data_IF_447691854198
#
_entry.id   IF_447691854198
#
_cell.length_a   1.000
_cell.length_b   1.000
_cell.length_c   1.000
_cell.angle_alpha   90.00
_cell.angle_beta   90.00
_cell.angle_gamma   90.00
#
_symmetry.space_group_name_H-M   'P 1'
#
loop_
_entity.id
_entity.type
_entity.pdbx_description
1 polymer ?
#
# COMPACT_ATOMS: atom_id res chain seq x y z
N UNK A 1 -20.77 0.31 -23.87
CA UNK A 1 -21.93 1.15 -23.42
C UNK A 1 -20.42 2.67 -22.68
N UNK A 2 -20.58 3.62 -23.34
CA UNK A 2 -20.02 4.76 -22.84
C UNK A 2 -20.16 5.22 -21.38
N UNK A 3 -19.49 5.05 -20.46
CA UNK A 3 -20.06 5.17 -18.85
C UNK A 3 -19.92 7.12 -19.14
N UNK A 4 -20.61 7.31 -18.34
CA UNK A 4 -20.87 9.01 -18.75
C UNK A 4 -20.25 9.25 -17.36
N UNK A 5 -19.06 10.12 -17.53
CA UNK A 5 -18.22 10.95 -16.61
C UNK A 5 -19.23 11.86 -15.69
N UNK A 6 -18.74 11.16 -14.24
CA UNK A 6 -18.81 12.10 -13.67
C UNK A 6 -18.22 13.39 -13.86
N UNK A 7 -18.31 14.93 -13.67
CA UNK A 7 -17.44 16.04 -13.19
C UNK A 7 -16.91 15.99 -11.70
N UNK A 8 -15.75 15.71 -11.39
CA UNK A 8 -15.05 15.66 -9.76
C UNK A 8 -14.24 16.80 -10.23
N UNK A 9 -14.31 17.30 -8.88
CA UNK A 9 -13.18 18.55 -8.61
C UNK A 9 -11.78 18.33 -8.41
N UNK A 10 -10.75 18.18 -8.45
CA UNK A 10 -9.88 17.57 -8.05
C UNK A 10 -9.48 17.71 -6.49
N UNK A 11 -9.75 19.06 -5.93
CA UNK A 11 -9.88 19.09 -4.66
C UNK A 11 -10.72 17.93 -3.79
N UNK A 12 -12.75 17.73 -4.32
CA UNK A 12 -12.97 16.07 -3.87
C UNK A 12 -11.94 15.08 -3.63
N UNK A 13 -11.12 14.62 -5.52
CA UNK A 13 -10.36 13.51 -5.57
C UNK A 13 -9.54 13.48 -4.35
N UNK A 14 -8.91 14.82 -4.01
CA UNK A 14 -7.35 14.81 -3.51
C UNK A 14 -8.05 14.22 -1.71
N UNK A 15 -9.53 14.93 -1.26
CA UNK A 15 -9.73 14.56 -0.05
C UNK A 15 -10.13 13.06 -0.01
N UNK A 16 -10.72 12.63 -0.71
CA UNK A 16 -11.00 11.10 -0.87
C UNK A 16 -9.68 9.83 -0.59
N UNK A 17 -9.19 11.01 -1.59
CA UNK A 17 -7.52 10.05 -1.32
C UNK A 17 -6.96 9.86 -0.06
N UNK A 18 -7.05 11.20 0.40
CA UNK A 18 -6.09 11.54 1.65
C UNK A 18 -6.97 10.74 2.97
N UNK A 19 -8.87 10.80 2.51
CA UNK A 19 -9.44 9.97 3.60
C UNK A 19 -9.19 8.77 3.87
N UNK A 20 -8.92 7.88 2.70
CA UNK A 20 -8.86 7.01 2.33
C UNK A 20 -7.27 6.17 2.59
N UNK A 21 -6.13 6.90 2.58
CA UNK A 21 -4.76 6.90 3.10
C UNK A 21 -4.74 7.08 4.43
N UNK A 22 -5.77 7.88 5.40
CA UNK A 22 -5.93 7.78 6.76
C UNK A 22 -6.32 6.67 7.66
N UNK A 23 -7.63 5.82 6.60
CA UNK A 23 -8.23 4.64 7.22
C UNK A 23 -7.29 3.43 7.04
N UNK A 24 -6.26 3.72 5.79
CA UNK A 24 -5.46 2.40 5.86
C UNK A 24 -5.98 1.70 4.82
N UNK A 25 -7.03 1.69 4.25
CA UNK A 25 -7.46 1.66 2.75
C UNK A 25 -6.22 1.29 1.97
N UNK A 26 -5.45 3.04 1.47
CA UNK A 26 -4.57 3.17 0.39
C UNK A 26 -2.98 3.30 1.30
N UNK A 27 -1.84 2.83 0.61
CA UNK A 27 -0.78 3.02 0.64
C UNK A 27 -0.26 4.54 -0.32
N UNK A 28 0.55 5.25 0.17
CA UNK A 28 1.09 6.12 -0.77
C UNK A 28 2.47 6.06 -1.49
N UNK A 29 2.24 5.76 -2.57
CA UNK A 29 4.11 5.14 -3.45
C UNK A 29 4.33 6.64 -3.84
N UNK A 30 5.45 7.05 -3.65
CA UNK A 30 6.39 7.82 -4.47
C UNK A 30 7.15 7.26 -5.59
N UNK A 31 6.30 8.00 -6.57
CA UNK A 31 6.99 7.95 -8.11
C UNK A 31 7.75 8.75 -8.61
N UNK A 32 8.89 8.21 -9.10
CA UNK A 32 10.19 9.09 -9.55
C UNK A 32 9.75 9.94 -10.30
N UNK A 33 8.40 10.73 -10.90
CA UNK A 33 7.92 11.84 -11.33
C UNK A 33 7.77 12.63 -9.88
N UNK A 34 7.90 12.48 -8.86
CA UNK A 34 7.28 13.46 -7.98
C UNK A 34 5.77 13.82 -8.03
N UNK A 35 5.20 12.45 -8.55
CA UNK A 35 3.46 12.56 -8.42
C UNK A 35 3.43 11.60 -7.03
N UNK A 36 2.15 11.84 -6.00
CA UNK A 36 2.14 10.54 -5.24
C UNK A 36 1.28 9.99 -5.86
N UNK A 37 1.57 8.78 -6.21
CA UNK A 37 0.93 7.68 -6.26
C UNK A 37 -0.13 7.32 -5.14
N UNK A 38 -1.20 6.41 -5.55
CA UNK A 38 -1.69 5.74 -4.08
C UNK A 38 -1.88 4.00 -4.78
N UNK A 39 -2.28 3.22 -3.80
CA UNK A 39 -2.48 1.80 -3.91
C UNK A 39 -3.25 1.20 -3.55
N UNK A 40 -4.19 0.43 -3.64
CA UNK A 40 -4.88 0.11 -2.68
C UNK A 40 -4.83 -1.21 -1.73
N UNK A 41 -4.89 -1.40 -0.72
CA UNK A 41 -4.14 -2.01 0.29
C UNK A 41 -5.66 -3.26 0.43
N UNK A 42 -5.50 -4.57 -0.44
CA UNK A 42 -6.21 -5.43 0.19
C UNK A 42 -6.45 -5.79 1.91
N UNK A 43 -7.41 -6.65 2.26
CA UNK A 43 -7.70 -6.69 3.53
C UNK A 43 -6.52 -8.15 3.98
N UNK A 44 -5.85 -8.32 2.89
CA UNK A 44 -4.68 -9.30 3.11
C UNK A 44 -3.07 -9.42 3.10
N UNK A 45 -2.58 -9.58 4.30
CA UNK A 45 -1.06 -9.42 4.53
C UNK A 45 -0.17 -9.48 3.29
N UNK A 46 -0.02 -8.86 2.28
CA UNK A 46 0.84 -9.45 0.76
C UNK A 46 2.33 -7.82 0.99
N UNK A 47 3.28 -8.36 0.79
CA UNK A 47 4.32 -7.73 0.36
C UNK A 47 4.00 -6.79 -1.02
N UNK A 48 5.00 -5.73 -0.95
CA UNK A 48 4.67 -4.76 -2.35
C UNK A 48 6.10 -4.55 -2.49
N UNK A 49 6.80 -4.91 -3.71
CA UNK A 49 7.82 -4.66 -4.68
C UNK A 49 7.10 -3.69 -5.96
N UNK A 50 7.93 -2.29 -5.56
CA UNK A 50 7.83 -0.84 -6.52
C UNK A 50 9.21 -0.82 -6.76
N UNK A 51 9.09 -0.55 -8.36
CA UNK A 51 10.28 -0.24 -9.20
C UNK A 51 10.02 1.17 -8.75
N UNK A 52 11.82 1.72 -8.39
CA UNK A 52 11.88 3.46 -7.66
C UNK A 52 11.93 4.14 -9.26
N UNK A 53 12.30 3.29 -10.35
CA UNK A 53 12.69 4.42 -12.06
C UNK A 53 11.11 4.49 -12.75
N UNK A 54 10.44 3.22 -12.73
CA UNK A 54 9.14 3.30 -13.51
C UNK A 54 7.93 3.82 -12.74
N UNK A 55 7.95 2.94 -11.49
CA UNK A 55 6.80 3.36 -10.34
C UNK A 55 6.15 2.12 -10.34
N UNK A 56 6.26 1.50 -11.08
CA UNK A 56 5.12 -0.09 -11.64
C UNK A 56 5.42 -1.19 -10.03
N UNK A 57 4.64 -1.20 -9.63
CA UNK A 57 4.76 -2.33 -8.95
C UNK A 57 4.08 -3.49 -8.51
N UNK A 58 3.98 -4.73 -7.99
CA UNK A 58 3.29 -5.78 -8.00
C UNK A 58 3.18 -6.59 -6.25
N UNK A 59 2.43 -7.19 -5.79
CA UNK A 59 1.73 -7.47 -4.34
C UNK A 59 2.27 -8.89 -4.64
N UNK A 60 3.18 -9.54 -3.82
CA UNK A 60 3.28 -10.89 -3.47
C UNK A 60 3.13 -11.42 -2.03
N UNK A 61 2.99 -13.21 -1.97
CA UNK A 61 3.23 -13.32 -0.89
C UNK A 61 4.75 -14.39 -0.60
N UNK A 62 5.55 -14.23 0.47
CA UNK A 62 6.47 -14.21 0.64
C UNK A 62 6.62 -15.41 2.23
N UNK A 63 6.14 -16.28 2.59
CA UNK A 63 6.71 -17.02 3.74
C UNK A 63 7.82 -16.98 4.48
N UNK A 64 8.91 -17.38 3.49
CA UNK A 64 10.30 -16.46 4.53
C UNK A 64 10.27 -15.59 4.76
N UNK A 65 9.66 -14.62 4.61
CA UNK A 65 9.49 -13.47 5.34
C UNK A 65 9.03 -13.56 7.06
N UNK A 66 7.42 -13.80 6.57
CA UNK A 66 6.81 -13.92 7.88
C UNK A 66 7.74 -15.08 9.07
N UNK A 67 8.54 -16.07 8.64
CA UNK A 67 8.87 -17.21 9.56
C UNK A 67 10.06 -16.04 9.99
N UNK A 68 10.92 -15.24 9.36
CA UNK A 68 11.54 -13.96 9.97
C UNK A 68 11.24 -13.55 10.90
N UNK A 69 10.05 -12.33 10.32
CA UNK A 69 9.31 -11.86 11.58
C UNK A 69 8.84 -12.23 12.72
N UNK A 70 8.62 -13.76 12.68
CA UNK A 70 8.28 -14.58 13.64
C UNK A 70 9.58 -14.94 14.73
N UNK A 71 10.27 -15.15 14.30
CA UNK A 71 12.07 -15.51 14.58
C UNK A 71 12.14 -14.52 15.99
N UNK A 72 11.94 -13.14 14.86
CA UNK A 72 12.90 -12.04 15.58
C UNK A 72 11.68 -11.39 16.48
N UNK A 73 10.66 -11.59 16.49
CA UNK A 73 9.22 -11.76 17.57
C UNK A 73 9.42 -12.18 18.94
N UNK A 74 9.66 -13.31 18.59
CA UNK A 74 9.95 -14.63 19.98
C UNK A 74 11.40 -13.81 20.67
N UNK A 75 12.16 -13.42 19.54
CA UNK A 75 13.97 -13.03 20.36
C UNK A 75 13.73 -12.09 21.07
N UNK A 76 12.64 -10.63 20.96
CA UNK A 76 12.26 -9.75 21.57
C UNK A 76 11.02 -9.80 22.54
N UNK A 77 10.72 -11.13 22.36
CA UNK A 77 9.41 -11.35 23.66
C UNK A 77 8.36 -10.70 22.59
N UNK A 78 8.16 -10.44 21.56
CA UNK A 78 6.90 -10.00 20.55
C UNK A 78 5.82 -10.77 20.98
N UNK A 79 4.74 -10.99 21.42
CA UNK A 79 3.61 -11.94 21.31
C UNK A 79 2.77 -12.11 20.07
N UNK A 80 2.57 -11.40 19.17
CA UNK A 80 2.48 -11.33 18.22
C UNK A 80 3.40 -10.37 16.78
N UNK A 81 3.99 -11.03 16.14
CA UNK A 81 5.09 -9.76 15.14
C UNK A 81 4.67 -9.75 14.05
N UNK A 82 4.41 -8.76 13.36
CA UNK A 82 4.25 -8.67 12.07
C UNK A 82 4.86 -7.39 10.91
N UNK A 83 5.57 -7.68 9.81
CA UNK A 83 6.00 -6.82 9.01
C UNK A 83 5.18 -5.63 8.65
N UNK A 84 5.66 -4.46 8.51
CA UNK A 84 4.57 -3.53 8.63
C UNK A 84 4.92 -3.03 6.64
#
# INVERSE_FOLDING_TARGET
>A
MKQKGIHIGLTAVYRALSAADAEGRLESVHACSGAKAYRYLLPVHEYHLGCRVCGVGTAFFCQVLEDRVAQLGSRHGFEAARAL
#
